data_IF_540563150629
#
_entry.id   IF_540563150629
#
_cell.length_a   1.000
_cell.length_b   1.000
_cell.length_c   1.000
_cell.angle_alpha   90.00
_cell.angle_beta   90.00
_cell.angle_gamma   90.00
#
_symmetry.space_group_name_H-M   'P 1'
#
loop_
_entity.id
_entity.type
_entity.pdbx_description
1 polymer ?
#
# COMPACT_ATOMS: atom_id res chain seq x y z
N UNK A 1 15.83 12.93 44.60
CA UNK A 1 15.56 12.94 43.25
C UNK A 1 14.47 13.90 42.60
N UNK A 2 14.81 15.16 42.34
CA UNK A 2 13.42 16.24 41.74
C UNK A 2 14.04 17.12 40.84
N UNK A 3 15.14 17.03 40.08
CA UNK A 3 15.68 17.85 39.46
C UNK A 3 14.97 17.93 37.98
N UNK A 4 14.70 16.72 37.69
CA UNK A 4 14.25 16.33 36.55
C UNK A 4 12.99 17.05 36.01
N UNK A 5 12.36 17.89 36.47
CA UNK A 5 10.93 18.17 36.20
C UNK A 5 10.88 19.69 35.43
N UNK A 6 11.47 20.18 35.55
CA UNK A 6 11.86 21.77 35.06
C UNK A 6 12.44 21.77 33.86
N UNK A 7 12.68 20.91 32.97
CA UNK A 7 13.58 20.96 31.89
C UNK A 7 12.44 21.05 31.00
N UNK A 8 11.97 21.88 29.91
CA UNK A 8 10.81 22.30 28.97
C UNK A 8 11.27 21.08 27.84
N UNK A 9 10.65 19.94 27.49
CA UNK A 9 10.79 18.91 26.93
C UNK A 9 10.93 19.60 25.27
N UNK A 10 10.67 20.75 24.97
CA UNK A 10 10.62 21.25 24.00
C UNK A 10 11.71 22.09 23.15
N UNK A 11 12.42 22.34 23.99
CA UNK A 11 14.09 22.77 23.73
C UNK A 11 15.07 21.55 23.39
N UNK A 12 14.79 20.72 24.37
CA UNK A 12 15.62 18.95 23.97
C UNK A 12 15.29 18.63 22.83
N UNK A 13 13.71 18.49 22.80
CA UNK A 13 13.74 17.66 21.04
C UNK A 13 14.31 18.84 19.78
N UNK A 14 14.02 19.71 19.92
CA UNK A 14 14.87 20.51 18.94
C UNK A 14 16.19 20.79 18.87
N UNK A 15 16.94 20.36 19.98
CA UNK A 15 18.33 20.22 20.01
C UNK A 15 18.57 18.80 19.30
N UNK A 16 18.23 17.96 19.41
CA UNK A 16 18.16 16.43 19.10
C UNK A 16 17.48 16.35 17.89
N UNK A 17 16.66 17.03 17.15
CA UNK A 17 16.34 16.96 15.68
C UNK A 17 17.19 17.47 14.94
N UNK A 18 18.29 18.71 15.69
CA UNK A 18 19.04 19.36 14.76
C UNK A 18 20.30 18.61 14.78
N UNK A 19 20.21 17.83 15.56
CA UNK A 19 21.44 17.02 15.96
C UNK A 19 21.36 15.61 14.78
N UNK A 20 20.40 14.83 14.30
CA UNK A 20 20.53 13.86 13.71
C UNK A 20 20.17 14.69 12.23
N UNK A 21 19.41 16.12 11.76
CA UNK A 21 19.71 16.95 10.55
C UNK A 21 21.40 16.84 10.42
N UNK A 22 22.24 17.41 11.69
CA UNK A 22 23.58 17.78 11.03
C UNK A 22 24.31 15.96 10.60
N UNK A 23 24.10 15.01 11.29
CA UNK A 23 24.77 13.98 11.35
C UNK A 23 23.82 13.42 9.66
N UNK A 24 22.97 13.53 9.20
CA UNK A 24 22.31 13.52 8.26
C UNK A 24 22.83 13.93 6.86
N UNK A 25 23.25 14.91 6.97
CA UNK A 25 24.02 16.12 5.81
C UNK A 25 25.67 15.59 5.73
N UNK A 26 25.62 15.36 7.10
CA UNK A 26 27.55 14.90 7.20
C UNK A 26 27.43 13.50 6.81
N UNK A 27 26.44 12.78 6.63
CA UNK A 27 26.92 11.17 6.45
C UNK A 27 26.23 11.73 4.98
N UNK A 28 26.04 12.46 4.03
CA UNK A 28 25.91 12.57 2.53
C UNK A 28 27.26 13.28 2.14
N UNK A 29 27.55 13.76 2.77
CA UNK A 29 28.58 14.63 2.89
C UNK A 29 30.32 13.75 2.89
N UNK A 30 30.32 12.80 3.90
CA UNK A 30 31.33 11.90 3.76
C UNK A 30 31.21 10.79 3.63
N UNK A 31 30.58 10.42 3.37
CA UNK A 31 30.07 8.81 2.56
C UNK A 31 29.77 9.25 1.58
N UNK A 32 29.52 9.66 0.29
CA UNK A 32 29.08 9.72 -1.08
C UNK A 32 28.79 8.39 -1.41
N UNK A 33 27.70 7.78 -0.57
CA UNK A 33 27.38 6.79 -1.12
C UNK A 33 25.53 6.56 -1.35
N UNK A 34 25.18 7.62 -1.88
CA UNK A 34 23.99 6.90 -2.49
C UNK A 34 23.73 7.45 -3.93
N UNK A 35 23.78 6.16 -4.73
CA UNK A 35 23.43 6.32 -6.22
C UNK A 35 25.15 6.27 -7.07
N UNK A 36 25.73 5.48 -7.87
CA UNK A 36 26.55 5.42 -8.80
C UNK A 36 28.12 4.67 -8.17
N UNK A 37 28.25 3.65 -7.54
CA UNK A 37 29.41 3.18 -7.49
C UNK A 37 28.89 2.04 -8.29
N UNK A 38 29.91 1.41 -9.90
CA UNK A 38 29.38 0.22 -10.63
C UNK A 38 30.77 -0.37 -10.01
N UNK A 39 30.41 -1.79 -9.02
CA UNK A 39 31.68 -2.33 -8.54
C UNK A 39 31.45 -3.33 -9.75
N UNK A 40 32.15 -3.70 -10.75
CA UNK A 40 32.10 -5.07 -11.97
C UNK A 40 32.36 -6.29 -10.86
N UNK A 41 33.17 -6.35 -9.65
CA UNK A 41 32.86 -7.75 -9.56
C UNK A 41 32.46 -8.09 -7.91
N UNK A 42 30.95 -7.36 -7.58
CA UNK A 42 30.82 -7.94 -6.92
C UNK A 42 29.62 -8.51 -6.56
N UNK A 43 30.22 -9.74 -6.15
CA UNK A 43 29.76 -11.21 -5.76
C UNK A 43 28.46 -11.28 -4.99
N UNK A 44 27.47 -10.22 -4.57
CA UNK A 44 26.52 -10.24 -4.57
C UNK A 44 24.78 -9.92 -5.35
N UNK A 45 24.05 -10.59 -5.46
CA UNK A 45 23.26 -9.73 -6.29
C UNK A 45 22.59 -8.97 -5.79
N UNK A 46 22.03 -8.61 -6.93
CA UNK A 46 21.71 -6.92 -6.61
C UNK A 46 20.42 -6.92 -6.58
N UNK A 47 19.57 -6.17 -5.18
CA UNK A 47 18.59 -6.23 -5.12
C UNK A 47 17.53 -6.25 -6.40
N UNK A 48 17.34 -5.90 -7.42
CA UNK A 48 17.01 -6.40 -8.65
C UNK A 48 16.32 -8.07 -9.07
N UNK A 49 18.02 -8.25 -9.09
CA UNK A 49 18.26 -9.71 -9.59
C UNK A 49 17.44 -10.26 -8.43
N UNK A 50 17.46 -10.09 -7.35
CA UNK A 50 16.67 -11.03 -5.78
C UNK A 50 15.03 -10.96 -5.81
N UNK A 51 14.65 -9.87 -6.08
CA UNK A 51 13.20 -9.46 -5.89
C UNK A 51 12.68 -9.53 -7.41
N UNK A 52 12.84 -9.59 -8.77
CA UNK A 52 12.24 -8.96 -9.66
C UNK A 52 12.67 -9.99 -10.71
N UNK A 53 13.29 -11.22 -10.58
CA UNK A 53 13.77 -12.37 -11.15
C UNK A 53 14.69 -11.74 -13.05
N UNK A 54 15.49 -10.73 -12.61
CA UNK A 54 15.76 -10.09 -14.01
C UNK A 54 17.53 -11.00 -14.44
N UNK A 55 17.46 -11.70 -15.34
CA UNK A 55 18.37 -12.57 -16.19
C UNK A 55 19.58 -11.39 -16.22
N UNK A 56 20.87 -11.85 -14.99
CA UNK A 56 21.93 -11.15 -14.85
C UNK A 56 22.81 -12.06 -15.58
N UNK A 57 23.48 -11.30 -16.59
CA UNK A 57 24.48 -12.27 -17.32
C UNK A 57 25.91 -12.88 -16.92
N UNK A 58 25.86 -12.94 -15.15
CA UNK A 58 26.95 -13.56 -15.13
C UNK A 58 26.41 -14.88 -14.33
N UNK A 59 26.24 -16.13 -15.57
CA UNK A 59 26.30 -17.31 -14.71
C UNK A 59 27.37 -18.07 -15.98
N UNK A 60 28.71 -18.37 -14.86
CA UNK A 60 29.54 -19.44 -15.46
C UNK A 60 28.70 -20.66 -15.37
N UNK A 61 29.33 -21.60 -16.67
CA UNK A 61 28.68 -22.83 -16.69
C UNK A 61 28.71 -23.94 -15.95
N UNK A 62 28.24 -24.11 -15.12
CA UNK A 62 28.42 -25.40 -14.39
C UNK A 62 26.93 -25.79 -13.55
N UNK A 63 26.02 -26.50 -14.45
CA UNK A 63 24.54 -27.03 -14.04
C UNK A 63 23.93 -27.58 -14.59
N UNK A 64 23.76 -28.56 -15.45
CA UNK A 64 23.07 -29.41 -17.05
C UNK A 64 21.24 -28.82 -17.07
N UNK A 65 20.72 -28.26 -15.79
CA UNK A 65 19.40 -28.86 -15.63
C UNK A 65 18.26 -27.24 -15.40
N UNK A 66 18.56 -26.40 -16.01
CA UNK A 66 17.62 -25.33 -16.49
C UNK A 66 18.05 -24.75 -18.02
N UNK A 67 17.04 -25.20 -18.87
CA UNK A 67 16.70 -24.93 -20.30
C UNK A 67 15.85 -23.90 -20.15
N UNK A 68 16.38 -22.94 -20.51
CA UNK A 68 15.20 -21.59 -21.04
C UNK A 68 14.41 -21.67 -21.85
N UNK A 69 12.75 -22.20 -21.46
CA UNK A 69 12.15 -22.64 -22.35
C UNK A 69 10.94 -21.77 -21.77
N UNK A 70 11.31 -20.24 -22.03
CA UNK A 70 10.10 -19.66 -22.36
C UNK A 70 10.08 -18.35 -23.72
N UNK A 71 10.49 -18.67 -24.48
CA UNK A 71 9.98 -17.59 -25.52
C UNK A 71 9.09 -18.40 -26.64
N UNK A 72 7.91 -17.50 -26.88
CA UNK A 72 6.83 -17.61 -27.74
C UNK A 72 7.21 -17.44 -28.95
N UNK A 73 7.30 -18.63 -29.83
CA UNK A 73 8.02 -18.69 -31.43
C UNK A 73 6.96 -19.27 -31.77
N UNK A 74 5.43 -18.09 -32.05
CA UNK A 74 4.67 -18.86 -33.33
C UNK A 74 5.67 -19.68 -34.42
N UNK A 75 4.89 -20.82 -34.49
CA UNK A 75 4.99 -21.80 -35.86
C UNK A 75 4.68 -21.11 -37.27
N UNK A 76 5.23 -21.30 -37.93
CA UNK A 76 4.90 -20.58 -38.96
C UNK A 76 4.05 -22.37 -39.46
N UNK A 77 2.61 -21.71 -40.67
CA UNK A 77 1.84 -23.17 -41.00
C UNK A 77 2.47 -23.85 -42.39
N UNK A 78 2.70 -25.40 -42.07
CA UNK A 78 3.04 -26.07 -43.34
C UNK A 78 2.35 -25.83 -44.99
N UNK A 79 3.00 -25.52 -45.49
CA UNK A 79 2.88 -25.85 -46.88
C UNK A 79 2.44 -27.36 -47.30
N UNK A 80 1.13 -27.20 -47.98
CA UNK A 80 0.10 -28.64 -48.57
C UNK A 80 -0.02 -29.08 -50.26
N UNK A 81 1.35 -28.96 -50.57
CA UNK A 81 0.72 -29.78 -52.21
C UNK A 81 -0.04 -30.87 -52.22
N UNK A 82 -1.10 -30.80 -53.22
CA UNK A 82 -1.17 -31.09 -54.69
C UNK A 82 -3.03 -31.29 -54.99
N UNK A 83 -3.24 -31.54 -56.04
CA UNK A 83 -3.24 -31.53 -57.42
C UNK A 83 -3.67 -31.17 -58.38
N UNK A 84 -3.07 -30.77 -59.99
CA UNK A 84 -3.58 -30.08 -60.80
C UNK A 84 -4.80 -30.83 -61.23
N UNK A 85 -6.20 -30.40 -62.14
CA UNK A 85 -5.89 -30.86 -63.55
C UNK A 85 -5.73 -29.69 -64.84
N UNK A 86 -5.02 -29.83 -66.20
CA UNK A 86 -5.52 -29.40 -67.05
C UNK A 86 -6.63 -29.17 -67.74
N UNK A 87 -6.63 -28.65 -68.84
CA UNK A 87 -7.34 -28.03 -70.23
C UNK A 87 -8.44 -26.44 -69.96
N UNK A 88 -8.00 -25.77 -71.10
CA UNK A 88 -7.70 -25.69 -72.31
C UNK A 88 -7.25 -24.10 -72.51
N UNK A 89 -6.10 -23.89 -73.36
CA UNK A 89 -6.01 -22.46 -74.19
C UNK A 89 -7.16 -22.63 -75.09
N UNK A 90 -7.57 -21.05 -75.32
CA UNK A 90 -7.24 -20.89 -76.54
C UNK A 90 -7.00 -19.01 -76.83
N UNK A 91 -5.98 -19.20 -77.66
CA UNK A 91 -6.09 -17.62 -78.20
C UNK A 91 -5.45 -16.50 -77.92
N UNK A 92 -4.25 -16.00 -77.98
CA UNK A 92 -3.52 -14.42 -78.48
C UNK A 92 -4.50 -14.03 -78.95
N UNK A 93 -4.36 -12.59 -78.35
CA UNK A 93 -5.34 -11.47 -78.63
C UNK A 93 -3.99 -10.46 -78.75
N UNK A 94 -3.45 -10.02 -80.05
CA UNK A 94 -2.24 -9.11 -80.11
C UNK A 94 -2.34 -7.94 -79.24
N UNK A 95 -0.93 -7.57 -78.90
CA UNK A 95 -1.40 -6.10 -77.64
C UNK A 95 -1.89 -5.01 -79.12
N UNK A 96 -2.84 -4.72 -78.61
CA UNK A 96 -2.76 -3.00 -78.95
C UNK A 96 -2.29 -2.09 -78.23
N UNK A 97 -1.42 -1.85 -79.28
CA UNK A 97 -0.48 -0.64 -78.49
C UNK A 97 -1.53 0.43 -78.46
N UNK A 98 -1.83 1.02 -77.59
CA UNK A 98 -2.45 2.45 -76.64
C UNK A 98 -0.94 2.71 -76.92
N UNK A 99 -1.07 4.08 -77.05
CA UNK A 99 -0.35 5.22 -77.22
C UNK A 99 0.41 5.14 -75.82
N UNK A 100 1.91 4.72 -75.56
CA UNK A 100 2.12 4.72 -74.24
C UNK A 100 2.09 6.31 -73.83
N UNK A 101 1.16 7.11 -73.61
CA UNK A 101 1.01 8.26 -72.95
C UNK A 101 2.07 8.02 -71.97
N UNK A 102 3.65 8.68 -72.13
CA UNK A 102 4.62 9.13 -71.35
C UNK A 102 4.00 9.94 -70.25
N UNK A 103 4.11 9.21 -69.27
CA UNK A 103 3.24 9.76 -67.86
C UNK A 103 4.26 10.73 -67.81
N UNK A 104 3.05 11.72 -67.88
CA UNK A 104 3.43 13.35 -67.79
C UNK A 104 3.85 13.72 -66.55
N UNK A 105 5.61 14.06 -66.83
CA UNK A 105 6.37 13.92 -65.90
C UNK A 105 5.85 14.96 -64.80
N UNK A 106 5.42 14.12 -63.37
CA UNK A 106 5.23 14.66 -62.18
C UNK A 106 5.68 16.46 -62.14
N UNK A 107 4.80 17.05 -61.73
CA UNK A 107 4.81 18.76 -62.11
C UNK A 107 5.99 18.65 -60.71
N UNK A 108 6.80 19.68 -60.82
CA UNK A 108 7.79 20.24 -59.80
C UNK A 108 6.52 20.65 -58.70
N UNK A 109 5.35 20.95 -58.38
CA UNK A 109 4.55 21.30 -58.05
C UNK A 109 4.07 19.78 -57.00
N UNK A 110 3.27 18.78 -57.99
CA UNK A 110 2.55 17.49 -57.36
C UNK A 110 3.85 16.83 -56.84
N UNK A 111 5.35 17.14 -57.07
CA UNK A 111 5.99 15.89 -56.26
C UNK A 111 6.43 16.76 -54.88
N UNK A 112 5.99 18.22 -54.73
CA UNK A 112 6.53 18.96 -53.06
C UNK A 112 5.62 18.48 -52.56
N UNK A 113 4.04 18.43 -53.01
CA UNK A 113 2.88 17.71 -52.13
C UNK A 113 3.23 16.59 -51.90
N UNK A 114 3.81 15.45 -52.50
CA UNK A 114 4.03 14.10 -52.48
C UNK A 114 4.72 14.14 -51.32
N UNK A 115 6.40 15.11 -51.60
CA UNK A 115 6.69 14.32 -50.00
C UNK A 115 6.57 15.08 -48.77
N UNK A 116 5.60 16.75 -49.09
CA UNK A 116 5.04 16.73 -48.08
C UNK A 116 4.16 15.61 -47.27
N UNK A 117 3.34 15.16 -48.15
CA UNK A 117 2.57 14.00 -47.33
C UNK A 117 3.04 13.23 -47.07
N UNK A 118 4.86 12.27 -47.49
CA UNK A 118 4.84 11.58 -47.06
C UNK A 118 5.33 12.05 -45.74
N UNK A 119 6.35 13.25 -45.58
CA UNK A 119 6.83 13.35 -44.09
C UNK A 119 6.15 13.61 -43.38
N UNK A 120 4.52 14.13 -43.95
CA UNK A 120 3.62 14.17 -42.68
C UNK A 120 3.48 13.05 -42.51
N UNK A 121 3.12 11.94 -43.11
CA UNK A 121 2.74 10.63 -42.68
C UNK A 121 3.72 9.85 -41.50
N UNK A 122 5.08 9.91 -41.85
CA UNK A 122 5.94 9.62 -41.06
C UNK A 122 5.96 10.42 -39.95
N UNK A 123 5.54 11.43 -39.96
CA UNK A 123 5.25 12.37 -38.48
C UNK A 123 4.09 11.86 -37.74
N UNK A 124 3.11 11.69 -38.40
CA UNK A 124 2.04 10.79 -37.86
C UNK A 124 2.14 9.13 -37.06
N UNK A 125 3.08 8.37 -37.94
CA UNK A 125 3.55 7.12 -37.88
C UNK A 125 3.93 7.35 -36.49
N UNK A 126 5.32 8.32 -36.20
CA UNK A 126 6.02 8.46 -35.15
C UNK A 126 5.01 8.80 -33.91
N UNK A 127 4.11 10.09 -34.10
CA UNK A 127 3.05 10.04 -33.22
C UNK A 127 2.03 8.82 -32.22
N UNK A 128 1.80 8.09 -33.42
CA UNK A 128 0.68 7.15 -33.24
C UNK A 128 1.96 5.78 -32.14
N UNK A 129 3.17 5.58 -32.51
CA UNK A 129 3.79 4.55 -32.38
C UNK A 129 4.29 5.01 -30.97
N UNK A 130 4.55 6.34 -30.41
CA UNK A 130 4.66 6.95 -29.61
C UNK A 130 3.43 7.03 -28.42
N UNK A 131 2.28 7.41 -29.16
CA UNK A 131 1.17 7.00 -28.01
C UNK A 131 1.10 5.66 -27.61
N UNK A 132 0.84 4.76 -28.79
CA UNK A 132 0.90 2.88 -28.16
C UNK A 132 2.15 2.67 -26.95
N UNK A 133 2.87 3.33 -26.97
CA UNK A 133 3.67 3.12 -25.61
C UNK A 133 3.40 3.69 -24.66
N UNK A 134 3.14 4.85 -24.41
CA UNK A 134 2.62 5.33 -23.33
C UNK A 134 1.01 4.50 -22.79
N UNK A 135 0.25 4.43 -23.69
CA UNK A 135 -0.94 3.89 -23.58
C UNK A 135 -0.41 1.80 -23.10
N UNK A 136 0.23 1.09 -23.29
CA UNK A 136 0.88 0.08 -23.22
C UNK A 136 1.35 0.53 -21.71
N UNK A 137 2.25 1.29 -21.25
CA UNK A 137 2.85 1.43 -20.26
C UNK A 137 1.76 2.16 -19.12
N UNK A 138 0.74 2.73 -19.44
CA UNK A 138 -0.57 3.16 -18.70
C UNK A 138 -1.23 2.32 -18.26
N UNK A 139 -1.53 0.63 -19.03
CA UNK A 139 -2.05 -0.06 -18.85
C UNK A 139 -1.37 -1.06 -18.05
N UNK A 140 -0.21 -1.22 -18.33
CA UNK A 140 0.77 -1.76 -16.79
C UNK A 140 0.58 -1.05 -15.83
N UNK A 141 0.50 0.08 -15.50
CA UNK A 141 0.79 0.20 -14.41
C UNK A 141 -0.57 0.37 -13.64
N UNK A 142 -1.52 0.40 -14.34
CA UNK A 142 -3.33 0.49 -14.06
C UNK A 142 -3.01 -1.29 -13.37
N UNK A 143 -2.78 -1.87 -13.91
CA UNK A 143 -3.08 -3.37 -13.79
C UNK A 143 -2.01 -3.45 -12.53
N UNK A 144 -0.70 -2.96 -12.85
CA UNK A 144 -0.53 -2.92 -10.93
C UNK A 144 -0.65 -2.22 -9.96
N UNK A 145 -1.20 -1.15 -10.29
CA UNK A 145 -1.83 -0.64 -8.93
C UNK A 145 -3.21 -1.58 -8.57
N UNK A 146 -4.14 -2.01 -9.81
CA UNK A 146 -5.38 -2.77 -9.06
C UNK A 146 -4.57 -4.03 -8.56
N UNK A 147 -3.45 -4.56 -8.37
CA UNK A 147 -3.10 -5.65 -7.76
C UNK A 147 -2.76 -5.36 -6.54
N UNK A 148 -2.22 -4.08 -6.25
CA UNK A 148 -1.80 -3.77 -5.41
C UNK A 148 -3.12 -3.71 -3.55
N UNK A 149 -4.05 -2.67 -4.84
CA UNK A 149 -5.34 -2.47 -4.11
C UNK A 149 -6.04 -3.78 -3.59
N UNK A 150 -6.01 -4.73 -4.43
CA UNK A 150 -6.66 -5.55 -3.91
C UNK A 150 -5.43 -6.74 -2.95
N UNK A 151 -4.38 -6.35 -3.18
CA UNK A 151 -3.20 -7.00 -1.64
C UNK A 151 -3.73 -6.26 -0.84
N UNK A 152 -3.54 -4.62 -0.77
CA UNK A 152 -4.32 -4.39 0.62
C UNK A 152 -5.68 -4.58 1.21
N UNK A 153 -6.76 -4.58 0.01
CA UNK A 153 -7.53 -5.25 0.81
C UNK A 153 -7.76 -6.29 1.11
N UNK A 154 -7.11 -7.38 0.85
CA UNK A 154 -6.92 -8.54 1.11
C UNK A 154 -6.42 -8.76 2.67
N UNK A 155 -5.31 -7.61 2.82
CA UNK A 155 -4.63 -7.48 3.90
C UNK A 155 -5.14 -7.16 5.31
N UNK A 156 -6.06 -5.99 4.37
CA UNK A 156 -6.98 -5.05 5.51
C UNK A 156 -8.38 -5.89 5.85
N UNK A 157 -8.59 -6.85 5.10
CA UNK A 157 -9.08 -8.15 5.11
C UNK A 157 -9.04 -9.03 6.91
N UNK A 158 -8.10 -9.16 6.78
CA UNK A 158 -7.27 -10.23 7.28
C UNK A 158 -7.17 -9.20 8.66
N UNK A 159 -6.04 -8.17 8.75
CA UNK A 159 -6.04 -7.85 10.19
C UNK A 159 -7.59 -7.24 10.90
N UNK A 160 -8.82 -6.73 9.97
CA UNK A 160 -10.25 -6.79 10.55
C UNK A 160 -10.65 -8.59 11.20
N UNK A 161 -10.59 -9.56 10.28
CA UNK A 161 -10.37 -11.05 11.00
C UNK A 161 -9.71 -11.04 12.24
N UNK A 162 -8.72 -11.08 12.41
CA UNK A 162 -7.24 -10.75 13.49
C UNK A 162 -8.07 -10.29 14.84
N UNK A 163 -8.01 -8.75 14.45
CA UNK A 163 -8.58 -7.78 15.61
C UNK A 163 -9.81 -8.65 16.24
N UNK A 164 -11.03 -9.13 15.35
CA UNK A 164 -11.80 -9.50 15.43
C UNK A 164 -11.41 -10.96 16.41
N UNK A 165 -11.16 -11.98 16.17
CA UNK A 165 -10.66 -12.98 16.98
C UNK A 165 -10.20 -12.38 18.29
N UNK A 166 -9.21 -11.94 17.85
CA UNK A 166 -8.51 -11.16 19.33
C UNK A 166 -9.51 -10.87 19.87
N UNK A 167 -10.49 -9.65 19.82
CA UNK A 167 -10.84 -9.34 20.42
C UNK A 167 -12.31 -10.16 21.57
N UNK A 168 -12.67 -10.71 20.84
CA UNK A 168 -13.64 -12.09 21.38
C UNK A 168 -12.47 -13.06 21.91
N UNK A 169 -11.31 -13.36 21.83
CA UNK A 169 -10.06 -14.53 22.76
C UNK A 169 -10.15 -13.14 24.22
N UNK A 170 -9.93 -12.04 24.07
CA UNK A 170 -10.02 -11.22 25.11
C UNK A 170 -10.99 -11.27 25.60
N UNK A 171 -12.63 -10.89 25.30
CA UNK A 171 -13.97 -10.61 26.02
C UNK A 171 -13.86 -12.31 26.60
N UNK A 172 -13.64 -12.89 26.22
CA UNK A 172 -13.76 -14.57 26.56
C UNK A 172 -12.84 -14.34 27.76
N UNK A 173 -11.37 -14.72 27.64
CA UNK A 173 -11.03 -14.44 28.63
C UNK A 173 -11.32 -13.42 30.15
N UNK A 174 -11.43 -12.64 30.08
CA UNK A 174 -12.52 -11.28 30.70
C UNK A 174 -13.56 -11.76 31.44
N UNK A 175 -14.13 -12.62 30.60
CA UNK A 175 -15.44 -13.17 31.14
C UNK A 175 -15.00 -13.73 32.23
N UNK A 176 -13.97 -15.06 31.76
CA UNK A 176 -13.84 -15.93 33.11
C UNK A 176 -13.01 -15.54 34.11
N UNK A 177 -11.68 -14.49 34.02
CA UNK A 177 -12.11 -13.12 35.38
C UNK A 177 -13.17 -13.04 35.87
N UNK A 178 -13.90 -12.59 35.46
CA UNK A 178 -15.52 -12.14 35.95
C UNK A 178 -16.04 -13.29 36.81
N UNK A 179 -15.87 -14.39 35.99
CA UNK A 179 -16.90 -15.65 36.25
C UNK A 179 -16.05 -16.22 37.79
N UNK A 180 -14.43 -15.89 37.75
CA UNK A 180 -13.67 -16.36 39.07
C UNK A 180 -14.41 -15.84 39.92
N UNK A 181 -14.16 -14.66 40.04
CA UNK A 181 -15.07 -13.42 41.04
C UNK A 181 -16.09 -13.59 41.55
N UNK A 182 -16.95 -14.16 40.44
CA UNK A 182 -18.63 -14.43 40.76
C UNK A 182 -18.44 -15.40 42.04
N UNK A 183 -17.84 -16.79 41.38
CA UNK A 183 -18.11 -18.18 42.28
C UNK A 183 -17.11 -17.40 43.47
N UNK A 184 -16.39 -17.12 43.56
CA UNK A 184 -15.36 -16.09 45.15
C UNK A 184 -16.71 -16.19 46.19
N UNK A 185 -16.19 -16.51 47.56
CA UNK A 185 -16.81 -16.00 48.36
C UNK A 185 -16.63 -14.03 48.28
N UNK A 186 -17.56 -13.97 48.65
CA UNK A 186 -17.98 -12.21 48.69
C UNK A 186 -16.86 -11.16 49.51
N UNK A 187 -16.42 -12.12 50.93
CA UNK A 187 -15.03 -11.74 51.69
C UNK A 187 -14.16 -11.73 50.96
N UNK A 188 -13.34 -13.08 50.73
CA UNK A 188 -12.47 -12.73 49.81
C UNK A 188 -12.15 -12.32 48.68
N UNK A 189 -13.09 -12.03 48.13
CA UNK A 189 -13.38 -11.11 46.83
C UNK A 189 -13.02 -9.16 47.31
N UNK A 190 -13.82 -9.06 48.65
CA UNK A 190 -13.40 -7.94 48.97
C UNK A 190 -12.04 -7.59 49.52
N UNK A 191 -11.34 -8.08 49.75
CA UNK A 191 -10.35 -8.17 50.47
C UNK A 191 -8.94 -8.10 48.91
N UNK A 192 -9.23 -8.60 47.87
CA UNK A 192 -8.54 -8.29 46.94
C UNK A 192 -9.11 -6.84 46.37
N UNK A 193 -10.10 -6.78 45.76
CA UNK A 193 -10.90 -5.43 45.26
C UNK A 193 -10.19 -4.77 46.00
N UNK A 194 -9.96 -4.06 47.24
CA UNK A 194 -9.35 -3.30 48.17
C UNK A 194 -7.82 -2.64 47.65
N UNK A 195 -7.20 -3.98 47.15
CA UNK A 195 -5.82 -3.45 46.63
C UNK A 195 -5.63 -3.81 45.37
N UNK A 196 -6.08 -3.49 44.65
CA UNK A 196 -6.58 -3.69 43.46
C UNK A 196 -6.81 -1.99 42.29
N UNK A 197 -5.67 -2.51 41.32
CA UNK A 197 -5.99 -1.07 40.85
C UNK A 197 -7.31 -0.50 40.34
N UNK A 198 -7.64 0.77 40.81
CA UNK A 198 -8.64 1.61 40.41
C UNK A 198 -9.29 1.37 38.71
N UNK A 199 -8.61 1.22 37.58
CA UNK A 199 -8.87 1.37 36.66
C UNK A 199 -9.28 -0.26 36.57
N UNK A 200 -8.78 -1.24 36.82
CA UNK A 200 -9.10 -2.70 36.45
C UNK A 200 -10.22 -2.53 37.26
N UNK A 201 -10.25 -2.62 38.68
CA UNK A 201 -11.63 -2.58 39.10
C UNK A 201 -12.62 -2.34 38.81
N UNK A 202 -12.99 -0.87 38.27
CA UNK A 202 -13.83 -0.62 37.63
C UNK A 202 -14.16 -0.95 35.80
N UNK A 203 -13.30 -1.86 35.30
CA UNK A 203 -13.74 -2.82 34.23
C UNK A 203 -14.48 -4.39 34.70
N UNK A 204 -14.11 -4.58 35.67
CA UNK A 204 -14.40 -6.03 36.38
C UNK A 204 -15.84 -4.84 37.05
N UNK A 205 -15.83 -4.16 37.86
CA UNK A 205 -16.87 -3.83 38.78
C UNK A 205 -17.99 -3.66 37.84
N UNK A 206 -18.10 -2.90 36.71
CA UNK A 206 -19.23 -2.69 35.51
C UNK A 206 -19.91 -3.80 34.86
N UNK A 207 -19.01 -4.98 34.78
CA UNK A 207 -19.52 -6.57 33.96
C UNK A 207 -20.26 -7.46 35.31
N UNK A 208 -19.89 -7.68 36.46
CA UNK A 208 -19.91 -8.39 37.36
C UNK A 208 -22.02 -8.27 37.33
N UNK A 209 -22.29 -9.20 37.89
CA UNK A 209 -23.82 -9.23 38.59
C UNK A 209 -23.73 -8.18 39.89
N UNK A 210 -25.07 -7.04 39.22
CA UNK A 210 -25.05 -5.98 40.66
C UNK A 210 -25.10 -6.59 41.83
N UNK A 211 -25.88 -8.02 42.03
CA UNK A 211 -26.15 -8.64 43.59
C UNK A 211 -25.10 -9.04 44.00
N UNK A 212 -23.96 -9.64 42.89
CA UNK A 212 -22.66 -10.19 43.74
C UNK A 212 -21.98 -8.97 43.95
N UNK A 213 -21.89 -7.66 43.31
CA UNK A 213 -21.14 -6.34 43.53
C UNK A 213 -21.53 -5.94 44.90
N UNK A 214 -23.37 -5.66 45.33
CA UNK A 214 -23.51 -4.92 46.17
C UNK A 214 -22.98 -5.85 47.33
N UNK A 215 -23.03 -7.49 47.15
CA UNK A 215 -22.34 -8.28 48.43
C UNK A 215 -20.71 -8.42 48.98
N UNK A 216 -20.04 -8.22 47.61
CA UNK A 216 -18.45 -7.31 47.84
C UNK A 216 -18.17 -6.47 48.52
N UNK A 217 -19.32 -5.21 48.21
CA UNK A 217 -18.91 -3.62 48.49
C UNK A 217 -19.66 -3.42 49.96
N UNK A 218 -20.48 -4.29 50.43
CA UNK A 218 -20.48 -3.82 51.88
C UNK A 218 -19.77 -5.14 52.64
N UNK A 219 -18.63 -5.62 52.55
CA UNK A 219 -17.83 -6.31 53.19
C UNK A 219 -16.03 -5.20 52.53
N UNK A 220 -15.86 -4.59 51.69
CA UNK A 220 -15.24 -3.41 51.33
C UNK A 220 -14.55 -2.70 52.41
N UNK A 221 -13.64 -2.01 52.31
CA UNK A 221 -13.35 -0.86 53.21
C UNK A 221 -13.65 0.27 52.63
N UNK A 222 -14.71 1.41 53.51
CA UNK A 222 -15.27 2.24 53.43
C UNK A 222 -14.59 3.31 52.09
N UNK A 223 -13.50 3.43 52.61
CA UNK A 223 -12.49 4.13 51.82
C UNK A 223 -12.68 3.76 49.79
N UNK A 224 -12.27 2.75 50.03
CA UNK A 224 -12.30 2.06 48.69
C UNK A 224 -13.47 1.87 48.11
N UNK A 225 -14.82 1.53 49.04
CA UNK A 225 -16.01 1.59 48.10
C UNK A 225 -16.96 3.03 48.04
N UNK A 226 -16.41 3.75 48.67
CA UNK A 226 -16.51 5.53 48.29
C UNK A 226 -15.88 5.39 46.81
N UNK A 227 -14.22 5.45 46.57
CA UNK A 227 -13.92 5.56 45.53
C UNK A 227 -14.10 4.81 44.30
N UNK A 228 -14.84 3.62 44.44
CA UNK A 228 -15.49 2.92 43.06
C UNK A 228 -16.51 3.68 42.66
N UNK A 229 -17.26 3.90 44.18
CA UNK A 229 -18.69 4.29 43.37
C UNK A 229 -19.27 5.44 43.05
N UNK A 230 -18.04 6.58 43.27
CA UNK A 230 -17.76 8.12 42.62
C UNK A 230 -17.47 7.55 41.04
N UNK A 231 -16.47 7.00 41.10
CA UNK A 231 -15.78 6.43 39.54
C UNK A 231 -16.80 5.87 38.88
N UNK A 232 -17.72 4.32 39.08
CA UNK A 232 -19.15 4.74 38.58
C UNK A 232 -19.75 5.33 38.19
N UNK A 233 -20.37 6.37 39.17
CA UNK A 233 -21.11 7.42 38.54
C UNK A 233 -20.46 8.17 37.74
N UNK A 234 -19.31 9.18 37.50
CA UNK A 234 -18.74 9.79 36.76
C UNK A 234 -18.77 9.30 35.73
N UNK A 235 -18.76 7.46 35.53
CA UNK A 235 -18.35 6.73 33.86
C UNK A 235 -19.82 6.84 33.88
N UNK A 236 -20.80 6.51 34.65
CA UNK A 236 -22.28 6.32 34.03
C UNK A 236 -22.74 8.00 34.13
N UNK A 237 -22.32 9.18 34.44
CA UNK A 237 -22.76 10.01 34.05
C UNK A 237 -22.16 10.63 32.94
N UNK A 238 -21.07 9.93 32.23
CA UNK A 238 -20.56 10.29 30.70
C UNK A 238 -19.78 11.62 30.45
N UNK A 239 -19.59 12.58 31.81
CA UNK A 239 -19.16 13.63 32.03
C UNK A 239 -17.20 13.07 31.93
N UNK A 240 -16.74 11.76 31.79
CA UNK A 240 -15.63 11.64 30.76
C UNK A 240 -15.36 11.59 29.44
N UNK A 241 -16.31 11.04 28.70
CA UNK A 241 -16.38 11.03 27.40
C UNK A 241 -16.69 12.56 26.66
N UNK A 242 -18.06 13.88 27.59
CA UNK A 242 -18.38 14.90 27.24
C UNK A 242 -17.21 15.79 26.93
N UNK A 243 -16.32 15.58 28.25
CA UNK A 243 -14.81 16.25 28.24
C UNK A 243 -13.61 15.77 26.82
N UNK A 244 -13.83 14.68 26.37
CA UNK A 244 -12.99 14.47 25.40
C UNK A 244 -13.68 14.49 24.02
N UNK A 245 -14.88 15.05 23.88
CA UNK A 245 -15.40 15.28 22.82
C UNK A 245 -15.60 16.57 22.70
N UNK A 246 -15.35 18.02 23.69
CA UNK A 246 -15.27 19.40 23.67
C UNK A 246 -14.04 19.91 23.02
N UNK A 247 -12.90 18.66 23.67
CA UNK A 247 -11.55 19.05 23.37
C UNK A 247 -11.07 19.08 21.68
N UNK A 248 -12.21 18.10 21.06
CA UNK A 248 -12.02 17.73 19.89
C UNK A 248 -12.19 18.47 18.19
N UNK A 249 -13.29 19.40 18.88
CA UNK A 249 -13.92 20.63 17.96
C UNK A 249 -12.97 21.13 17.74
N UNK A 250 -12.85 21.89 16.47
CA UNK A 250 -11.77 23.31 15.95
C UNK A 250 -12.69 24.38 16.06
N UNK A 251 -12.22 24.95 17.03
CA UNK A 251 -12.00 26.30 17.27
C UNK A 251 -12.42 27.13 15.94
N UNK A 252 -13.39 27.04 15.08
CA UNK A 252 -13.32 28.27 14.44
C UNK A 252 -13.76 29.47 14.82
N UNK A 253 -11.89 30.25 15.20
CA UNK A 253 -12.15 31.82 15.48
C UNK A 253 -12.78 32.38 14.20
N UNK A 254 -14.09 32.47 14.10
CA UNK A 254 -14.75 33.55 12.86
C UNK A 254 -13.92 35.05 12.95
N UNK A 255 -12.79 35.35 12.37
CA UNK A 255 -12.11 37.16 12.12
C UNK A 255 -13.55 37.33 11.64
N UNK A 256 -14.22 38.74 11.85
CA UNK A 256 -14.88 39.49 11.36
C UNK A 256 -13.90 40.56 9.88
N UNK A 257 -14.31 40.20 8.93
CA UNK A 257 -14.07 40.92 7.82
C UNK A 257 -14.54 42.49 7.54
N UNK A 258 -13.93 43.46 7.73
CA UNK A 258 -14.05 45.16 7.96
C UNK A 258 -14.71 45.30 6.49
N UNK A 259 -16.10 45.50 6.37
CA UNK A 259 -16.61 46.44 5.26
C UNK A 259 -16.05 47.25 4.48
N UNK A 260 -15.71 47.19 3.20
CA UNK A 260 -15.29 48.15 2.19
C UNK A 260 -16.20 49.23 2.29
#
# INVERSE_FOLDING_TARGET
MNVFRDIRILPVVLVAILGLAVLKIAGLLLDGGYVFDYDPNATRPSWAQANLNFPGGNVKPADPDYSSDITGSVQAPPKKEEPKPVVAAPEEAKPTEAPVEQPAGISPSERAILERLQARRQELDARAREVEIRESLLKAAEKRIESRVEEMKATEGQIGKATEQKSEADAARFKGIITMYESMKPKDAAKIFDRLEMSVLLEIASQIAPRKMSDILGLMTPEAAEKLTVELARRASGKTAATASAAALPKIEGRPIPPR
#
